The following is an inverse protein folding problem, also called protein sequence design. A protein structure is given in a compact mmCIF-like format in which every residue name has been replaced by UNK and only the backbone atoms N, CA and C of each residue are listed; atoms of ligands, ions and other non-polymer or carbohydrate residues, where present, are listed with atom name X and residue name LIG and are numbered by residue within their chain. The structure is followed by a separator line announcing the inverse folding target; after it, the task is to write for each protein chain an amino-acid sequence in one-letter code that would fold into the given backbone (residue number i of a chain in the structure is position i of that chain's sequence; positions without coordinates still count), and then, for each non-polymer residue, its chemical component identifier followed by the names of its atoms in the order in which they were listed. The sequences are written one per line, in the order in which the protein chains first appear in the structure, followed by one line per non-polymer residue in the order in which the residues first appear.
data_IF_634095693936
#
_entry.id   IF_634095693936
#
_cell.length_a   1.000
_cell.length_b   1.000
_cell.length_c   1.000
_cell.angle_alpha   90.00
_cell.angle_beta   90.00
_cell.angle_gamma   90.00
#
_symmetry.space_group_name_H-M   'P 1'
#
loop_
_entity.id
_entity.type
_entity.pdbx_description
1 polymer ?
#
# COMPACT_ATOMS: atom_id res chain seq x y z
N UNK A 1 -8.48 -12.50 8.63
CA UNK A 1 -7.86 -11.51 8.77
C UNK A 1 -6.62 -11.50 7.18
N UNK A 2 -7.14 -11.06 5.69
CA UNK A 2 -6.34 -10.69 4.90
C UNK A 2 -7.07 -11.84 3.45
N UNK A 3 -8.28 -12.09 3.46
CA UNK A 3 -8.65 -12.48 2.21
C UNK A 3 -8.27 -12.44 0.79
N UNK A 4 -8.04 -11.38 0.38
CA UNK A 4 -8.24 -10.21 -0.70
C UNK A 4 -6.86 -9.66 -1.60
N UNK A 5 -5.60 -9.81 -0.56
CA UNK A 5 -4.25 -9.61 -0.59
C UNK A 5 -3.67 -10.48 -1.61
N UNK A 6 -2.77 -9.64 -2.23
CA UNK A 6 -2.19 -10.45 -3.29
C UNK A 6 -1.44 -11.70 -2.92
N UNK A 7 -1.27 -12.65 -3.36
CA UNK A 7 -0.64 -13.81 -2.85
C UNK A 7 1.27 -13.77 -2.46
N UNK A 8 1.41 -12.83 -3.07
CA UNK A 8 3.20 -12.71 -3.06
C UNK A 8 3.44 -11.57 -1.52
N UNK A 9 2.33 -11.39 -0.83
CA UNK A 9 2.11 -10.74 0.56
C UNK A 9 1.76 -11.54 1.41
N UNK A 10 3.02 -11.89 1.93
CA UNK A 10 2.39 -13.11 3.00
C UNK A 10 2.77 -12.75 4.49
N UNK A 11 2.46 -11.81 5.04
CA UNK A 11 2.65 -10.77 6.19
C UNK A 11 2.27 -10.02 6.00
N UNK A 12 1.05 -9.21 6.91
CA UNK A 12 0.87 -8.00 7.39
C UNK A 12 0.49 -7.84 8.83
N UNK A 13 1.16 -6.83 9.52
CA UNK A 13 0.93 -6.57 10.82
C UNK A 13 0.82 -5.69 10.90
N UNK A 14 0.74 -4.81 12.32
CA UNK A 14 0.72 -3.59 12.78
C UNK A 14 1.89 -3.89 14.24
N UNK A 15 2.31 -2.11 14.25
CA UNK A 15 3.53 -2.30 15.43
C UNK A 15 2.93 -0.93 15.43
N UNK A 16 2.49 -0.62 17.03
CA UNK A 16 2.44 1.03 17.39
C UNK A 16 1.30 1.81 16.45
N UNK A 17 2.35 2.61 15.87
CA UNK A 17 1.69 3.46 14.23
C UNK A 17 1.73 2.76 13.18
N UNK A 18 2.63 2.07 13.10
CA UNK A 18 3.70 1.29 11.77
C UNK A 18 2.22 0.05 11.57
N UNK A 19 2.40 -0.32 9.70
CA UNK A 19 2.14 -1.09 9.36
C UNK A 19 2.69 -2.07 8.61
N UNK A 20 3.98 -3.11 9.00
CA UNK A 20 4.73 -3.86 8.36
C UNK A 20 4.31 -5.28 7.55
N UNK A 21 4.95 -4.89 5.91
CA UNK A 21 4.57 -5.86 5.21
C UNK A 21 5.87 -6.63 5.08
N UNK A 22 5.51 -7.96 4.28
CA UNK A 22 6.46 -8.94 4.49
C UNK A 22 6.37 -9.60 2.39
N UNK A 23 6.98 -9.08 1.69
CA UNK A 23 6.13 -9.36 0.60
C UNK A 23 7.67 -10.75 0.02
N UNK A 24 7.26 -12.02 -0.67
CA UNK A 24 7.86 -12.72 -1.31
C UNK A 24 7.82 -12.89 -2.93
N UNK A 25 8.64 -12.33 -3.55
CA UNK A 25 9.18 -12.28 -5.23
C UNK A 25 8.49 -13.26 -5.67
N UNK A 26 9.17 -14.27 -5.30
CA UNK A 26 9.13 -15.95 -5.09
C UNK A 26 7.79 -16.12 -5.62
N UNK A 27 7.06 -15.90 -5.05
CA UNK A 27 5.32 -16.24 -4.75
C UNK A 27 4.62 -15.05 -5.85
N UNK A 28 4.76 -14.61 -6.60
CA UNK A 28 4.43 -13.68 -7.61
C UNK A 28 4.40 -14.92 -9.32
N UNK A 29 3.20 -15.13 -9.41
CA UNK A 29 2.22 -15.58 -10.49
C UNK A 29 2.36 -15.10 -11.78
N UNK A 30 2.27 -16.08 -12.96
CA UNK A 30 2.32 -15.31 -14.28
C UNK A 30 3.55 -14.41 -14.31
N UNK A 31 4.73 -14.48 -14.23
CA UNK A 31 5.89 -13.75 -14.59
C UNK A 31 6.58 -14.51 -16.19
N UNK A 32 7.08 -13.63 -17.25
CA UNK A 32 7.61 -13.74 -18.12
C UNK A 32 9.11 -14.65 -17.74
N UNK A 33 9.32 -15.28 -18.54
CA UNK A 33 10.06 -16.26 -18.24
C UNK A 33 11.57 -16.20 -17.58
N UNK A 34 12.26 -14.60 -18.42
CA UNK A 34 13.20 -14.04 -17.89
C UNK A 34 13.07 -14.22 -15.72
N UNK A 35 12.54 -12.64 -15.89
CA UNK A 35 11.57 -12.67 -14.48
C UNK A 35 11.27 -13.78 -13.63
N UNK A 36 10.90 -14.62 -13.70
CA UNK A 36 10.58 -15.75 -12.76
C UNK A 36 11.85 -16.53 -12.61
N UNK A 37 13.10 -15.97 -13.50
CA UNK A 37 14.36 -16.25 -12.67
C UNK A 37 14.78 -15.10 -11.82
N UNK A 38 14.56 -14.15 -12.10
CA UNK A 38 15.35 -13.64 -11.40
C UNK A 38 14.20 -13.08 -10.15
N UNK A 39 12.77 -13.52 -9.64
CA UNK A 39 12.22 -13.40 -8.83
C UNK A 39 12.84 -14.50 -7.62
N UNK A 40 13.35 -15.96 -8.73
CA UNK A 40 13.68 -16.69 -7.54
C UNK A 40 15.38 -16.30 -6.84
N UNK A 41 15.87 -15.34 -7.31
CA UNK A 41 17.04 -14.88 -6.56
C UNK A 41 16.47 -13.97 -6.02
N UNK A 42 15.56 -13.32 -6.07
CA UNK A 42 15.19 -12.16 -5.32
C UNK A 42 14.96 -12.19 -3.79
N UNK A 43 15.72 -12.01 -2.66
CA UNK A 43 15.07 -11.31 -1.84
C UNK A 43 13.84 -10.95 -1.20
N UNK A 44 13.41 -11.74 0.17
CA UNK A 44 12.29 -10.84 0.61
C UNK A 44 12.09 -9.75 0.87
N UNK A 45 11.22 -9.15 0.60
CA UNK A 45 10.96 -7.18 0.18
C UNK A 45 10.32 -7.40 1.72
N UNK A 46 10.70 -6.44 2.55
CA UNK A 46 9.94 -5.98 3.86
C UNK A 46 9.69 -4.39 3.74
N UNK A 47 8.75 -3.97 4.00
CA UNK A 47 8.19 -2.31 4.08
C UNK A 47 7.42 -1.89 5.41
N UNK A 48 7.88 -0.77 5.76
CA UNK A 48 6.88 -0.72 7.18
C UNK A 48 6.20 0.91 5.97
N UNK A 49 5.07 1.09 6.76
CA UNK A 49 4.10 2.27 6.24
C UNK A 49 3.83 3.03 7.24
N UNK A 50 3.92 4.06 7.45
CA UNK A 50 3.42 5.17 8.70
C UNK A 50 2.84 6.08 8.12
N UNK A 51 1.06 6.46 8.57
CA UNK A 51 0.88 7.92 8.27
C UNK A 51 1.71 9.02 8.90
N UNK A 52 1.92 10.38 7.76
CA UNK A 52 2.67 11.13 8.01
C UNK A 52 1.87 12.54 8.15
N UNK A 53 0.43 12.53 7.06
CA UNK A 53 0.17 13.45 7.40
C UNK A 53 -1.48 12.91 6.42
N UNK A 54 -2.47 13.57 7.16
CA UNK A 54 -3.84 13.67 6.52
C UNK A 54 -4.38 14.74 6.23
N UNK A 55 -4.63 15.38 4.98
CA UNK A 55 -5.45 16.88 4.42
C UNK A 55 -6.04 16.53 3.73
N UNK A 56 -7.07 16.97 3.66
CA UNK A 56 -8.61 17.14 2.78
C UNK A 56 -8.95 15.74 2.98
N UNK A 57 -8.90 15.05 3.34
CA UNK A 57 -9.46 13.19 3.92
C UNK A 57 -8.08 12.18 2.80
N UNK A 58 -6.93 13.30 2.38
CA UNK A 58 -6.25 12.03 1.19
C UNK A 58 -4.74 11.99 2.90
N UNK A 59 -4.81 10.83 3.11
CA UNK A 59 -3.61 10.17 4.12
C UNK A 59 -2.54 10.11 2.88
N UNK A 60 -1.27 10.59 3.78
CA UNK A 60 0.14 10.14 3.23
C UNK A 60 1.09 9.81 3.85
N UNK A 61 1.29 8.95 3.23
CA UNK A 61 2.33 7.59 3.59
C UNK A 61 3.53 7.77 3.39
N UNK A 62 4.17 7.30 4.34
CA UNK A 62 5.98 7.70 4.03
C UNK A 62 5.91 5.46 3.76
N UNK A 63 7.00 5.21 3.25
CA UNK A 63 6.92 3.89 2.56
C UNK A 63 8.93 3.92 3.10
N UNK A 64 9.10 2.85 4.35
CA UNK A 64 10.48 2.37 3.74
C UNK A 64 10.35 0.99 3.77
N UNK A 65 11.10 0.61 2.79
CA UNK A 65 11.14 -0.97 2.13
C UNK A 65 12.53 -1.06 1.96
N UNK A 66 12.74 -2.68 2.51
CA UNK A 66 14.21 -3.16 2.03
C UNK A 66 14.15 -4.32 1.48
N UNK A 67 15.06 -4.94 0.33
CA UNK A 67 15.37 -6.33 -0.04
C UNK A 67 16.40 -6.66 0.34
N UNK A 68 16.67 -8.05 0.97
CA UNK A 68 18.34 -8.61 0.96
C UNK A 68 19.36 -6.86 1.35
N UNK A 69 19.24 -6.31 2.38
CA UNK A 69 19.79 -4.97 3.06
C UNK A 69 19.81 -3.66 2.03
N UNK A 70 19.14 -4.08 0.80
CA UNK A 70 19.35 -2.52 -0.03
C UNK A 70 17.88 -2.02 0.04
N UNK A 71 18.11 -0.96 0.05
CA UNK A 71 16.74 0.40 -0.25
C UNK A 71 16.37 -0.19 -1.29
N UNK A 72 14.96 -0.65 -0.84
CA UNK A 72 14.27 -1.36 -1.89
C UNK A 72 12.97 0.15 -2.51
N UNK A 73 12.62 1.20 -1.58
CA UNK A 73 12.16 2.25 -1.55
C UNK A 73 12.31 2.84 -3.47
N UNK A 74 13.36 2.73 -4.06
CA UNK A 74 13.40 3.74 -5.27
C UNK A 74 12.80 3.39 -6.21
N UNK A 75 12.58 2.05 -6.06
CA UNK A 75 11.34 1.04 -6.94
C UNK A 75 10.02 0.99 -6.73
N UNK A 76 9.78 2.17 -5.81
CA UNK A 76 8.27 2.07 -5.78
C UNK A 76 8.01 3.51 -7.06
N UNK A 77 8.63 4.41 -7.40
CA UNK A 77 8.50 5.10 -8.55
C UNK A 77 8.39 4.83 -9.75
N UNK A 78 8.78 3.48 -10.00
CA UNK A 78 9.00 2.78 -11.11
C UNK A 78 7.72 1.62 -11.50
N UNK A 79 7.31 1.67 -10.09
CA UNK A 79 5.74 0.49 -9.73
C UNK A 79 4.49 1.74 -10.26
N UNK A 80 4.90 3.07 -10.26
CA UNK A 80 3.32 4.06 -9.95
C UNK A 80 2.33 3.40 -10.99
N UNK A 81 2.60 3.61 -12.39
CA UNK A 81 2.09 3.11 -13.61
C UNK A 81 1.64 1.49 -13.12
N UNK A 82 1.87 0.68 -12.74
CA UNK A 82 1.65 -0.46 -11.64
C UNK A 82 0.75 -0.60 -11.36
N UNK A 83 1.01 0.04 -10.03
CA UNK A 83 -0.44 0.59 -8.99
C UNK A 83 -1.59 1.07 -9.66
N UNK A 84 -1.64 2.14 -9.88
CA UNK A 84 -3.03 2.55 -10.71
C UNK A 84 -3.97 1.73 -11.49
N UNK A 85 -2.93 0.67 -12.32
CA UNK A 85 -3.83 -0.63 -13.05
C UNK A 85 -4.59 -1.64 -11.99
N UNK A 86 -3.51 -1.87 -11.04
CA UNK A 86 -4.44 -2.43 -10.38
C UNK A 86 -5.30 -2.12 -9.35
N UNK A 87 -5.01 -0.73 -8.82
CA UNK A 87 -5.96 0.10 -8.27
C UNK A 87 -7.51 -0.15 -8.69
N UNK A 88 -7.41 0.33 -10.48
CA UNK A 88 -8.93 0.14 -10.83
C UNK A 88 -9.06 -1.26 -11.29
N UNK A 89 -8.04 -2.33 -11.66
CA UNK A 89 -8.52 -3.89 -11.81
C UNK A 89 -9.09 -4.12 -10.59
N UNK A 90 -9.11 -3.47 -9.37
CA UNK A 90 -9.90 -3.96 -8.33
C UNK A 90 -11.39 -3.19 -7.93
N UNK A 91 -11.73 -2.29 -9.00
CA UNK A 91 -13.00 -1.44 -8.52
C UNK A 91 -12.81 -0.69 -7.71
N UNK A 92 -11.42 0.26 -7.33
CA UNK A 92 -11.43 0.94 -6.87
C UNK A 92 -11.06 2.53 -7.70
N UNK A 93 -11.71 3.54 -7.09
CA UNK A 93 -11.40 4.99 -8.09
C UNK A 93 -10.27 5.26 -8.85
N UNK A 94 -10.35 5.31 -9.99
CA UNK A 94 -8.89 6.01 -10.10
C UNK A 94 -8.28 6.86 -9.57
N UNK A 95 -7.17 7.21 -9.73
CA UNK A 95 -6.58 8.78 -9.05
C UNK A 95 -6.52 8.24 -7.33
N UNK A 96 -7.21 7.34 -6.37
CA UNK A 96 -6.54 7.18 -5.04
C UNK A 96 -5.97 6.54 -4.69
N UNK A 97 -4.75 6.58 -5.75
CA UNK A 97 -3.75 6.11 -5.30
C UNK A 97 -2.61 6.91 -5.47
N UNK A 98 -1.93 7.50 -5.38
CA UNK A 98 -0.80 8.08 -6.32
C UNK A 98 0.58 8.35 -5.38
N UNK A 99 1.95 7.71 -6.08
CA UNK A 99 3.45 7.65 -5.59
C UNK A 99 3.98 9.03 -5.40
N UNK A 100 4.18 9.10 -4.39
CA UNK A 100 4.74 10.98 -4.39
C UNK A 100 6.58 10.61 -4.49
N UNK A 101 7.60 11.64 -4.82
CA UNK A 101 8.51 11.59 -4.33
C UNK A 101 9.22 11.06 -2.79
N UNK A 102 10.01 10.36 -2.82
CA UNK A 102 10.94 10.05 -1.59
C UNK A 102 10.15 9.24 -0.70
N UNK A 103 9.70 8.25 -1.50
CA UNK A 103 9.45 6.99 -0.77
C UNK A 103 7.68 7.41 -0.40
N UNK A 104 7.28 8.80 -0.43
CA UNK A 104 5.67 8.12 -0.23
C UNK A 104 4.40 7.86 -1.10
N UNK A 105 3.20 7.74 -0.68
CA UNK A 105 2.13 7.49 -1.01
C UNK A 105 1.01 8.39 -0.82
N UNK A 106 0.58 8.56 -1.25
CA UNK A 106 -0.51 9.65 -0.95
C UNK A 106 -2.14 8.74 -1.29
N UNK A 107 -3.06 8.73 -0.19
CA UNK A 107 -4.42 7.63 -0.83
C UNK A 107 -5.83 8.47 -0.47
N UNK A 108 -6.41 8.58 -1.31
CA UNK A 108 -7.40 9.70 -1.05
C UNK A 108 -8.42 8.57 -0.45
N UNK A 109 -8.52 8.49 0.94
CA UNK A 109 -9.02 7.96 1.78
C UNK A 109 -10.75 8.01 1.37
N UNK A 110 -10.85 9.48 1.93
CA UNK A 110 -12.73 10.62 1.27
C UNK A 110 -13.15 9.77 0.05
N UNK A 111 -12.24 9.81 -1.12
CA UNK A 111 -13.06 9.36 -2.10
C UNK A 111 -13.27 7.83 -2.08
N UNK A 112 -12.21 7.14 -1.61
CA UNK A 112 -12.45 5.53 -1.50
C UNK A 112 -13.82 5.03 -0.50
N UNK A 113 -13.76 5.90 0.47
CA UNK A 113 -15.06 5.83 1.36
C UNK A 113 -16.37 6.11 1.17
N UNK A 114 -16.30 7.40 0.10
CA UNK A 114 -17.68 8.20 -0.89
C UNK A 114 -17.94 6.95 -1.64
N UNK A 115 -17.36 6.30 -2.53
CA UNK A 115 -17.38 5.55 -3.50
C UNK A 115 -18.38 3.84 -2.59
N UNK A 116 -18.29 3.64 -1.08
CA UNK A 116 -18.71 2.31 -0.53
C UNK A 116 -19.92 3.17 -0.02
N UNK A 117 -19.63 4.12 1.10
CA UNK A 117 -20.64 5.31 1.88
C UNK A 117 -20.52 6.01 1.54
N UNK A 118 -21.87 6.72 0.77
CA UNK A 118 -22.11 7.63 0.34
C UNK A 118 -22.18 9.05 1.37
N UNK A 119 -22.08 10.34 1.81
CA UNK A 119 -22.16 11.23 2.63
C UNK A 119 -21.60 11.16 4.08
N UNK A 120 -20.24 9.65 3.77
CA UNK A 120 -19.26 10.01 4.90
C UNK A 120 -18.04 10.77 4.68
N UNK A 121 -17.41 11.75 6.04
CA UNK A 121 -16.40 12.09 6.06
C UNK A 121 -15.06 11.61 6.64
N UNK A 122 -13.81 11.99 6.23
CA UNK A 122 -12.74 11.34 6.60
C UNK A 122 -11.73 12.97 7.25
N UNK A 123 -11.75 12.88 8.58
CA UNK A 123 -10.87 13.74 9.32
C UNK A 123 -9.64 13.79 9.57
N UNK A 124 -9.74 12.12 9.63
CA UNK A 124 -8.02 11.34 10.00
C UNK A 124 -8.15 10.14 10.06
N UNK A 125 -6.74 9.27 9.58
CA UNK A 125 -6.38 8.36 9.51
C UNK A 125 -5.15 7.70 10.22
N UNK A 126 -5.10 6.53 10.71
CA UNK A 126 -4.56 6.64 11.55
C UNK A 126 -3.95 4.59 11.61
N UNK A 127 -2.69 4.29 11.95
CA UNK A 127 -2.52 3.00 12.53
C UNK A 127 -2.92 2.61 14.25
N UNK A 128 -3.39 1.60 14.68
CA UNK A 128 -3.44 1.40 15.94
C UNK A 128 -3.78 -0.20 15.68
N UNK A 129 -2.95 -0.31 16.67
CA UNK A 129 -2.80 -1.80 16.66
C UNK A 129 -3.26 -3.08 15.81
N UNK A 130 -2.44 -2.42 14.42
CA UNK A 130 -2.53 -3.31 13.44
C UNK A 130 -3.49 -3.27 12.73
N UNK A 131 -4.90 -2.42 12.92
CA UNK A 131 -6.02 -1.89 12.29
C UNK A 131 -5.80 0.02 11.82
N UNK A 132 -6.33 -0.08 10.55
CA UNK A 132 -6.82 0.97 10.01
C UNK A 132 -7.67 1.69 10.61
N UNK A 133 -7.85 2.51 11.34
CA UNK A 133 -8.30 3.60 12.06
C UNK A 133 -8.96 5.07 11.50
N UNK A 134 -9.98 4.78 10.98
CA UNK A 134 -10.48 6.68 10.42
C UNK A 134 -11.70 7.01 11.27
N UNK A 135 -11.12 8.51 11.43
CA UNK A 135 -11.58 9.28 12.20
C UNK A 135 -12.56 10.01 11.18
N UNK A 136 -13.65 10.75 11.51
CA UNK A 136 -14.55 11.41 10.78
C UNK A 136 -15.82 10.99 11.39
N UNK A 137 -17.22 11.67 10.50
CA UNK A 137 -18.55 11.33 10.52
C UNK A 137 -19.23 10.01 9.47
N UNK A 138 -20.08 9.36 9.87
CA UNK A 138 -20.86 8.34 9.16
C UNK A 138 -22.09 9.26 8.65
N UNK A 139 -22.22 8.42 7.29
CA UNK A 139 -23.62 9.04 6.80
C UNK A 139 -24.81 9.20 7.46
#
# INVERSE_FOLDING_TARGET
MGRNLPSFITSVSGRDDALDLVAEPRQVKRLPAPLKLATRLAPTVRATLRVVEVTDGVATFSVDAHAGGLPAHKLLGLAASRIETVVTAKGLPAGSVRVLPDARIALDVQRLLQARLPGASVADVSFRDGLVVLDGTAA
#
